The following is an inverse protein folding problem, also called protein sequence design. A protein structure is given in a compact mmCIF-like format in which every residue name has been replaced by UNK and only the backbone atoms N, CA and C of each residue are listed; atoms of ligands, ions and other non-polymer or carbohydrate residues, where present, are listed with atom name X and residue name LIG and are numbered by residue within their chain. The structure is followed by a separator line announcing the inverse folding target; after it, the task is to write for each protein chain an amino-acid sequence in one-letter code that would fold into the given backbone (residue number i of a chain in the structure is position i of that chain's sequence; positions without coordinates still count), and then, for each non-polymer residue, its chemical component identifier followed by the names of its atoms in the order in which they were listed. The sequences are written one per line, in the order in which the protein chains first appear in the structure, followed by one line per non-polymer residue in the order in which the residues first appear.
data_IF_680535763779
#
_entry.id   IF_680535763779
#
_cell.length_a   1.000
_cell.length_b   1.000
_cell.length_c   1.000
_cell.angle_alpha   90.00
_cell.angle_beta   90.00
_cell.angle_gamma   90.00
#
_symmetry.space_group_name_H-M   'P 1'
#
loop_
_entity.id
_entity.type
_entity.pdbx_description
1 polymer ?
#
# COMPACT_ATOMS: atom_id res chain seq x y z
N UNK A 1 -4.62 4.86 34.82
CA UNK A 1 -5.50 6.04 34.24
C UNK A 1 -4.21 6.86 33.05
N UNK A 2 -4.02 6.78 32.14
CA UNK A 2 -3.01 7.61 31.29
C UNK A 2 -3.19 8.89 31.40
N UNK A 3 -2.73 9.98 31.43
CA UNK A 3 -3.03 11.23 31.55
C UNK A 3 -2.17 11.89 30.86
N UNK A 4 -3.84 11.92 29.29
CA UNK A 4 -3.21 12.58 28.28
C UNK A 4 -2.74 14.31 28.68
N UNK A 5 -1.56 14.82 28.12
CA UNK A 5 -1.08 16.27 27.89
C UNK A 5 -2.17 16.61 26.90
N UNK A 6 -2.83 17.79 27.51
CA UNK A 6 -3.83 18.01 26.28
C UNK A 6 -3.40 19.59 25.80
N UNK A 7 -2.76 19.90 26.05
CA UNK A 7 -1.68 21.34 25.21
C UNK A 7 -1.10 21.05 24.60
N UNK A 8 -0.32 19.59 24.61
CA UNK A 8 0.55 19.25 23.15
C UNK A 8 0.25 18.25 22.51
N UNK A 9 -1.46 18.39 22.21
CA UNK A 9 -2.42 17.74 21.11
C UNK A 9 -2.28 18.28 19.83
N UNK A 10 -1.78 17.70 18.87
CA UNK A 10 -1.92 18.69 17.73
C UNK A 10 -2.92 17.11 16.84
N UNK A 11 -3.59 17.97 15.63
CA UNK A 11 -4.35 17.46 14.83
C UNK A 11 -4.02 17.28 13.11
N UNK A 12 -3.98 16.13 13.24
CA UNK A 12 -3.90 15.44 11.65
C UNK A 12 -5.19 15.76 10.86
N UNK A 13 -5.67 16.32 10.25
CA UNK A 13 -7.10 16.15 9.46
C UNK A 13 -6.79 16.12 7.98
N UNK A 14 -7.53 14.57 7.56
CA UNK A 14 -7.50 14.66 6.39
C UNK A 14 -9.05 14.41 5.49
N UNK A 15 -9.77 15.77 5.65
CA UNK A 15 -11.00 16.14 4.82
C UNK A 15 -10.96 16.91 3.81
N UNK A 16 -11.57 16.15 3.21
CA UNK A 16 -12.33 17.26 1.78
C UNK A 16 -13.38 18.16 1.92
N UNK A 17 -13.72 18.65 3.24
CA UNK A 17 -15.23 19.81 3.46
C UNK A 17 -14.38 20.82 4.73
N UNK A 18 -12.97 20.74 4.95
CA UNK A 18 -12.00 21.46 5.66
C UNK A 18 -11.36 22.04 4.85
N UNK A 19 -11.19 23.71 5.26
CA UNK A 19 -10.64 24.35 4.36
C UNK A 19 -9.99 25.40 5.43
N UNK A 20 -8.28 24.40 5.10
CA UNK A 20 -7.41 25.22 5.65
C UNK A 20 -6.81 26.39 5.41
N UNK A 21 -7.34 27.36 4.49
CA UNK A 21 -7.25 28.75 4.39
C UNK A 21 -7.82 29.83 5.88
N UNK A 22 -9.13 29.09 6.03
CA UNK A 22 -9.72 29.73 7.12
C UNK A 22 -9.42 29.65 8.63
N UNK A 23 -8.59 28.95 8.86
CA UNK A 23 -8.02 28.30 9.89
C UNK A 23 -9.11 27.98 11.41
N UNK A 24 -10.39 27.63 10.45
CA UNK A 24 -11.17 27.57 11.87
C UNK A 24 -10.59 26.05 13.12
N UNK A 25 -10.96 26.46 14.17
CA UNK A 25 -10.84 25.79 15.55
C UNK A 25 -11.63 24.42 15.42
N UNK A 26 -11.63 23.06 15.44
CA UNK A 26 -12.34 22.01 15.46
C UNK A 26 -12.00 21.84 17.02
N UNK A 27 -13.05 21.32 17.27
CA UNK A 27 -13.27 21.25 19.24
C UNK A 27 -13.39 19.72 19.40
N UNK A 28 -12.53 19.18 19.84
CA UNK A 28 -12.76 17.64 20.40
C UNK A 28 -13.00 17.02 21.56
N UNK A 29 -13.90 16.36 21.76
CA UNK A 29 -14.28 15.73 23.27
C UNK A 29 -13.38 15.10 24.02
N UNK A 30 -12.65 14.95 25.09
CA UNK A 30 -11.04 14.36 25.88
C UNK A 30 -12.24 13.92 26.82
N UNK A 31 -12.92 13.08 26.68
CA UNK A 31 -13.76 12.74 27.98
C UNK A 31 -15.04 13.57 28.47
N UNK A 32 -14.99 14.45 29.40
CA UNK A 32 -15.61 15.03 29.77
C UNK A 32 -15.01 16.87 29.30
N UNK A 33 -14.32 16.71 29.19
CA UNK A 33 -13.52 18.37 28.53
C UNK A 33 -13.64 18.33 27.26
N UNK A 34 -13.94 19.57 26.87
CA UNK A 34 -13.69 20.11 25.16
C UNK A 34 -12.31 20.93 25.15
N UNK A 35 -11.60 20.68 23.77
CA UNK A 35 -10.59 21.18 23.58
C UNK A 35 -10.65 22.01 22.19
N UNK A 36 -10.37 23.05 22.21
CA UNK A 36 -10.48 23.90 20.66
C UNK A 36 -8.80 23.71 19.43
N UNK A 37 -8.84 23.08 19.04
CA UNK A 37 -7.30 22.65 18.18
C UNK A 37 -7.50 23.19 16.79
N UNK A 38 -6.48 23.96 16.62
CA UNK A 38 -6.11 24.08 14.91
C UNK A 38 -5.88 22.35 14.00
N UNK A 39 -6.06 22.52 12.94
CA UNK A 39 -5.67 21.37 12.44
C UNK A 39 -4.43 22.17 11.40
N UNK A 40 -3.36 20.84 11.60
CA UNK A 40 -1.77 21.02 10.88
C UNK A 40 -2.22 21.23 9.45
N UNK A 41 -1.74 22.00 8.64
CA UNK A 41 -1.91 22.52 7.34
C UNK A 41 -1.12 21.37 6.55
N UNK A 42 -1.93 20.96 5.27
CA UNK A 42 -1.48 19.95 4.78
C UNK A 42 0.07 19.26 4.15
N UNK A 43 0.72 20.92 4.42
CA UNK A 43 2.13 20.62 3.93
C UNK A 43 3.31 20.65 5.41
N UNK A 44 2.40 20.52 6.17
CA UNK A 44 3.02 20.47 7.53
C UNK A 44 3.48 19.28 8.48
N UNK A 45 4.10 19.08 8.87
CA UNK A 45 4.43 17.47 9.38
C UNK A 45 4.33 17.93 11.21
N UNK A 46 3.62 16.89 11.66
CA UNK A 46 3.91 16.75 13.09
C UNK A 46 4.72 15.61 13.64
N UNK A 47 5.39 16.12 14.84
CA UNK A 47 6.52 15.12 15.52
C UNK A 47 6.25 14.00 16.55
N UNK A 48 5.91 13.02 16.20
CA UNK A 48 5.98 11.83 17.41
C UNK A 48 6.94 11.07 17.50
N UNK A 49 7.60 11.27 18.82
CA UNK A 49 8.77 10.47 19.22
C UNK A 49 9.57 11.05 18.72
N UNK A 50 10.15 11.85 17.80
CA UNK A 50 11.13 12.45 16.99
C UNK A 50 10.98 11.63 15.26
N UNK A 51 9.90 11.07 15.18
CA UNK A 51 9.50 10.40 13.94
C UNK A 51 8.67 11.50 13.56
N UNK A 52 8.26 12.24 11.93
CA UNK A 52 7.96 12.83 11.71
C UNK A 52 6.42 12.44 10.80
N UNK A 53 5.10 13.02 10.78
CA UNK A 53 4.09 12.26 10.16
C UNK A 53 3.19 13.40 9.50
N UNK A 54 2.94 13.12 8.22
CA UNK A 54 2.23 14.35 7.83
C UNK A 54 0.38 13.73 6.96
N UNK A 55 -0.53 13.83 7.23
CA UNK A 55 -1.69 13.49 6.95
C UNK A 55 -2.15 13.25 5.82
N UNK A 56 -1.39 13.54 4.72
CA UNK A 56 -1.57 13.29 3.01
C UNK A 56 -0.44 12.35 2.78
N UNK A 57 0.92 11.99 3.54
CA UNK A 57 1.62 10.84 3.35
C UNK A 57 2.77 12.00 2.15
N UNK A 58 2.98 12.88 2.74
CA UNK A 58 4.30 13.89 1.75
C UNK A 58 5.49 13.69 2.42
N UNK A 59 6.17 13.14 1.82
CA UNK A 59 7.59 12.87 2.13
C UNK A 59 8.73 14.21 1.98
N UNK A 60 8.12 15.35 1.23
CA UNK A 60 9.18 16.35 1.13
C UNK A 60 9.96 16.46 2.32
N UNK A 61 9.23 16.42 3.60
CA UNK A 61 9.81 17.42 4.91
C UNK A 61 10.70 16.29 5.44
N UNK A 62 10.41 14.97 5.51
CA UNK A 62 11.67 13.93 5.98
C UNK A 62 12.51 13.73 5.05
N UNK A 63 12.46 14.13 3.96
CA UNK A 63 13.43 14.11 2.94
C UNK A 63 14.71 15.17 2.91
N UNK A 64 13.88 16.11 2.78
CA UNK A 64 14.69 17.44 3.02
C UNK A 64 15.65 17.28 4.66
N UNK A 65 14.84 17.14 5.59
CA UNK A 65 15.28 16.85 6.50
C UNK A 65 16.85 16.16 6.77
N UNK A 66 16.71 14.93 5.99
CA UNK A 66 17.77 14.24 6.17
C UNK A 66 18.77 14.69 4.98
N UNK A 67 18.61 15.25 4.30
CA UNK A 67 19.62 16.06 3.15
C UNK A 67 20.12 17.37 4.11
N UNK A 68 19.48 17.68 4.82
CA UNK A 68 20.09 19.03 5.64
C UNK A 68 20.82 18.60 6.86
N UNK A 69 20.32 17.33 7.82
CA UNK A 69 21.49 16.84 8.23
C UNK A 69 22.97 15.97 8.12
N UNK A 70 23.03 15.55 6.47
CA UNK A 70 24.09 15.59 5.92
C UNK A 70 24.83 16.79 5.71
N UNK A 71 24.33 17.39 4.75
CA UNK A 71 24.93 19.06 4.89
C UNK A 71 25.42 19.63 5.93
N UNK A 72 24.80 19.42 7.19
CA UNK A 72 25.11 20.25 8.67
C UNK A 72 26.26 19.80 8.73
N UNK A 73 26.40 17.88 8.72
CA UNK A 73 27.67 17.30 9.10
C UNK A 73 28.94 17.65 8.65
N UNK A 74 28.72 18.42 6.62
CA UNK A 74 29.52 18.21 6.21
C UNK A 74 29.90 19.98 6.89
N UNK A 75 29.20 21.03 6.76
CA UNK A 75 29.66 22.40 6.71
C UNK A 75 30.32 22.41 8.24
N UNK A 76 29.57 21.91 9.54
CA UNK A 76 29.55 22.49 10.80
C UNK A 76 31.07 21.32 11.33
N UNK A 77 30.90 20.33 10.89
CA UNK A 77 31.59 19.18 11.63
C UNK A 77 32.78 19.25 10.59
N UNK A 78 33.00 18.36 9.61
CA UNK A 78 33.99 18.10 8.24
C UNK A 78 34.92 18.57 7.38
N UNK A 79 33.78 20.18 7.31
CA UNK A 79 34.56 20.76 6.43
C UNK A 79 36.14 21.13 6.97
N UNK A 80 35.96 22.21 8.29
CA UNK A 80 37.18 22.47 8.82
C UNK A 80 38.44 22.14 9.66
N UNK A 81 37.72 21.09 9.94
CA UNK A 81 38.70 19.97 11.15
C UNK A 81 39.21 19.33 10.59
N UNK A 82 41.02 18.98 11.06
CA UNK A 82 41.61 18.31 10.69
C UNK A 82 41.19 16.92 11.10
N UNK A 83 40.74 15.67 10.32
CA UNK A 83 40.33 14.80 10.98
C UNK A 83 40.10 13.09 9.96
N UNK A 84 40.64 12.67 10.05
CA UNK A 84 40.86 11.29 9.72
C UNK A 84 39.92 10.55 8.52
N UNK A 85 40.65 9.80 7.91
CA UNK A 85 39.60 9.09 6.61
C UNK A 85 38.81 8.32 7.44
N UNK A 86 39.31 7.63 8.23
CA UNK A 86 38.50 6.40 9.30
C UNK A 86 38.00 6.60 10.31
N UNK A 87 37.78 8.01 10.98
CA UNK A 87 37.13 8.64 11.80
C UNK A 87 35.84 9.74 10.88
N UNK A 88 35.85 10.32 9.75
CA UNK A 88 34.94 10.83 9.06
C UNK A 88 33.75 9.63 8.12
N UNK A 89 34.57 8.51 7.99
CA UNK A 89 33.67 7.28 7.83
C UNK A 89 32.84 7.04 8.80
N UNK A 90 33.88 6.54 10.04
CA UNK A 90 32.79 6.21 11.16
C UNK A 90 31.77 6.93 11.35
N UNK A 91 31.70 8.46 11.85
CA UNK A 91 30.80 9.40 11.97
C UNK A 91 29.55 9.19 10.92
N UNK A 92 29.90 9.36 10.06
CA UNK A 92 28.88 8.73 8.65
C UNK A 92 28.09 7.62 9.08
N UNK A 93 28.76 6.47 9.18
CA UNK A 93 27.97 4.91 9.26
C UNK A 93 27.45 4.96 10.51
N UNK A 94 27.92 5.45 11.62
CA UNK A 94 27.70 5.18 13.13
C UNK A 94 26.58 6.46 13.28
N UNK A 95 26.72 7.45 12.91
CA UNK A 95 25.86 8.82 13.47
C UNK A 95 25.16 9.01 12.76
N UNK A 96 25.43 9.30 11.02
CA UNK A 96 24.47 9.92 10.30
C UNK A 96 23.49 9.17 9.43
N UNK A 97 23.84 7.53 9.16
CA UNK A 97 23.04 6.63 8.79
C UNK A 97 22.20 5.94 9.76
N UNK A 98 22.37 6.14 11.23
CA UNK A 98 20.95 5.89 12.47
C UNK A 98 20.44 7.25 12.55
N UNK A 99 20.73 8.37 12.19
CA UNK A 99 20.31 8.89 12.40
C UNK A 99 18.86 9.23 11.08
N UNK A 100 19.74 9.01 9.86
CA UNK A 100 18.69 9.10 8.89
C UNK A 100 17.16 7.41 8.72
N UNK A 101 18.14 6.84 9.34
CA UNK A 101 17.26 5.54 9.61
C UNK A 101 16.08 5.62 10.48
N UNK A 102 16.34 6.12 11.71
CA UNK A 102 15.75 6.67 12.44
C UNK A 102 14.38 7.63 12.05
N UNK A 103 14.80 8.66 11.26
CA UNK A 103 13.62 9.87 10.77
C UNK A 103 12.86 9.30 9.85
N UNK A 104 13.62 8.35 9.22
CA UNK A 104 12.93 7.39 7.77
C UNK A 104 11.73 6.85 8.24
N UNK A 105 11.83 5.77 9.68
CA UNK A 105 11.36 4.88 9.98
C UNK A 105 10.41 4.42 9.33
N UNK A 106 8.94 5.68 9.30
CA UNK A 106 7.74 5.11 8.53
C UNK A 106 7.79 5.74 6.80
N UNK A 107 8.95 6.15 6.60
CA UNK A 107 9.05 6.50 4.68
C UNK A 107 10.30 5.13 3.91
N UNK A 108 9.49 5.16 2.92
CA UNK A 108 10.93 4.60 2.09
C UNK A 108 11.48 5.21 1.07
N UNK A 109 12.56 5.94 1.01
CA UNK A 109 13.19 6.70 -0.17
C UNK A 109 13.50 5.64 -1.50
N UNK A 110 13.33 6.38 -2.47
CA UNK A 110 13.84 5.69 -3.76
C UNK A 110 15.21 5.77 -3.58
N UNK A 111 15.92 4.67 -4.65
CA UNK A 111 17.68 4.56 -4.50
C UNK A 111 18.30 6.01 -5.38
N UNK A 112 17.74 6.21 -6.28
CA UNK A 112 17.70 7.92 -6.80
C UNK A 112 17.80 8.89 -6.08
N UNK A 113 16.88 9.18 -4.92
CA UNK A 113 16.95 9.78 -3.33
C UNK A 113 18.11 9.76 -2.64
N UNK A 114 17.92 8.47 -2.57
CA UNK A 114 19.14 8.03 -1.47
C UNK A 114 20.55 8.64 -1.99
N UNK A 115 21.42 7.72 -3.06
CA UNK A 115 21.98 8.61 -3.88
C UNK A 115 22.49 9.79 -4.22
N UNK A 116 21.59 10.76 -4.36
CA UNK A 116 21.44 12.07 -4.38
C UNK A 116 21.89 12.58 -3.09
N UNK A 117 21.58 12.05 -1.95
CA UNK A 117 21.86 12.31 -0.51
C UNK A 117 23.43 12.10 -0.32
N UNK A 118 23.88 11.11 -1.38
CA UNK A 118 25.01 10.57 -0.76
C UNK A 118 26.10 11.64 -1.16
N UNK A 119 25.71 12.21 -2.94
CA UNK A 119 26.40 12.75 -3.44
C UNK A 119 27.12 14.01 -2.93
N UNK A 120 26.86 15.27 -1.78
CA UNK A 120 27.51 15.98 -1.42
C UNK A 120 28.91 15.28 -0.30
N UNK A 121 28.31 14.52 0.47
CA UNK A 121 29.22 13.36 1.00
C UNK A 121 30.31 12.95 0.60
N UNK A 122 29.85 12.12 -0.84
CA UNK A 122 31.19 11.47 -1.79
C UNK A 122 32.06 12.60 -1.80
N UNK A 123 31.99 13.52 -2.26
CA UNK A 123 32.01 14.51 -2.91
C UNK A 123 33.36 15.53 -2.04
N UNK A 124 32.92 15.50 -0.72
CA UNK A 124 33.52 16.37 0.09
C UNK A 124 34.36 15.18 0.90
N UNK A 125 34.16 13.62 1.05
CA UNK A 125 35.53 12.64 1.20
C UNK A 125 36.46 12.35 0.29
N UNK A 126 36.26 12.64 -1.07
CA UNK A 126 37.25 12.56 -2.10
C UNK A 126 38.27 13.68 -1.89
N UNK A 127 37.90 15.25 -1.76
CA UNK A 127 38.24 15.92 -1.75
C UNK A 127 39.17 16.19 -0.56
N UNK A 128 39.16 15.55 0.56
CA UNK A 128 39.62 15.53 2.02
C UNK A 128 41.16 14.26 1.84
N UNK A 129 40.76 13.18 1.07
CA UNK A 129 41.55 12.26 0.59
C UNK A 129 42.46 13.19 -0.51
N UNK A 130 42.52 14.45 -0.61
CA UNK A 130 42.72 15.04 -2.04
C UNK A 130 42.71 14.21 -3.43
N UNK A 131 41.85 13.05 -3.45
CA UNK A 131 41.12 12.92 -5.00
C UNK A 131 40.24 13.60 -6.08
N UNK A 132 40.61 13.15 -6.97
CA UNK A 132 39.57 14.31 -7.88
C UNK A 132 38.10 13.85 -7.76
N UNK A 133 37.18 14.77 -7.80
CA UNK A 133 35.34 14.60 -6.94
C UNK A 133 35.46 13.25 -8.15
N UNK A 134 35.57 13.46 -9.60
CA UNK A 134 35.06 12.19 -10.53
C UNK A 134 35.94 11.13 -9.92
N UNK A 135 36.77 10.61 -9.23
CA UNK A 135 37.19 9.92 -9.06
C UNK A 135 36.03 8.44 -8.88
N UNK A 136 36.55 7.41 -9.01
CA UNK A 136 35.00 6.12 -8.90
C UNK A 136 34.72 5.94 -7.60
N UNK A 137 33.62 6.03 -7.53
CA UNK A 137 32.47 5.95 -6.22
C UNK A 137 32.88 4.45 -5.22
N UNK A 138 33.17 3.66 -5.98
CA UNK A 138 33.76 2.10 -5.45
C UNK A 138 34.86 2.43 -4.48
N UNK A 139 36.15 3.30 -4.85
CA UNK A 139 36.80 3.61 -3.71
C UNK A 139 36.22 3.91 -2.28
N UNK A 140 35.29 4.56 -2.42
CA UNK A 140 34.49 5.23 -0.87
C UNK A 140 33.89 4.54 -0.47
N UNK A 141 32.89 3.40 -1.01
CA UNK A 141 32.04 2.84 -0.64
C UNK A 141 32.89 0.79 -0.95
N UNK A 142 33.61 0.49 -1.35
CA UNK A 142 33.93 -0.47 -0.91
C UNK A 142 34.65 -1.59 0.34
N UNK A 143 33.79 -1.95 1.33
CA UNK A 143 33.88 -2.53 2.41
C UNK A 143 35.94 -2.87 2.79
N UNK A 144 36.70 -3.02 1.27
CA UNK A 144 37.91 -3.41 1.71
C UNK A 144 38.53 -1.88 1.98
N UNK A 145 38.33 -0.87 1.77
CA UNK A 145 39.08 0.12 1.46
C UNK A 145 38.24 1.60 2.64
N UNK A 146 37.34 1.98 2.59
CA UNK A 146 37.10 3.06 3.37
C UNK A 146 35.64 2.81 3.87
N UNK A 147 35.00 1.64 3.32
CA UNK A 147 33.63 1.18 4.02
C UNK A 147 32.18 2.16 4.32
N UNK A 148 31.91 3.28 3.43
CA UNK A 148 31.45 4.14 3.59
C UNK A 148 30.16 3.18 3.05
N UNK A 149 29.48 3.18 3.57
CA UNK A 149 27.65 2.48 3.38
C UNK A 149 27.48 3.05 3.25
N UNK A 150 26.22 2.75 1.73
CA UNK A 150 25.54 3.02 1.36
C UNK A 150 23.85 3.15 1.96
N UNK A 151 23.66 4.75 1.99
CA UNK A 151 22.15 5.03 2.50
C UNK A 151 21.09 4.33 1.84
N UNK A 152 21.26 3.85 0.59
CA UNK A 152 19.99 2.76 0.30
C UNK A 152 20.17 1.30 0.91
N UNK A 153 21.36 0.88 0.86
CA UNK A 153 21.82 -0.50 1.54
C UNK A 153 21.16 -0.28 2.40
N UNK A 154 21.54 0.41 3.67
CA UNK A 154 21.23 0.48 4.95
C UNK A 154 19.53 0.71 5.11
N UNK A 155 19.31 1.11 4.21
CA UNK A 155 17.75 1.42 4.29
C UNK A 155 16.99 -0.01 3.88
N UNK A 156 17.59 -0.57 2.86
CA UNK A 156 17.25 -2.50 2.39
C UNK A 156 17.16 -2.76 3.41
N UNK A 157 18.33 -3.38 4.31
CA UNK A 157 18.21 -4.21 5.44
C UNK A 157 17.78 -3.92 6.39
N UNK A 158 17.58 -2.55 6.96
CA UNK A 158 16.74 -2.29 8.14
C UNK A 158 15.44 -1.92 7.82
N UNK A 159 15.12 -1.68 6.80
CA UNK A 159 13.20 -1.91 6.27
C UNK A 159 13.24 -3.02 6.37
N UNK A 160 13.11 -3.78 5.63
CA UNK A 160 13.19 -5.38 5.51
C UNK A 160 13.43 -6.50 6.51
N UNK A 161 14.02 -5.85 7.46
CA UNK A 161 14.30 -6.87 8.60
C UNK A 161 12.82 -6.03 9.70
N UNK A 162 13.25 -4.60 10.06
CA UNK A 162 11.90 -4.39 11.05
C UNK A 162 10.68 -4.85 10.34
N UNK A 163 10.41 -4.84 9.32
CA UNK A 163 8.67 -5.10 8.42
C UNK A 163 8.65 -6.96 8.64
N UNK A 164 9.22 -7.97 8.96
CA UNK A 164 9.69 -9.10 9.12
C UNK A 164 9.35 -9.01 10.66
N UNK A 165 10.37 -8.36 11.51
CA UNK A 165 9.78 -8.50 13.16
C UNK A 165 8.22 -7.74 13.66
N UNK A 166 7.58 -7.00 12.65
CA UNK A 166 6.41 -6.86 12.80
C UNK A 166 5.24 -7.33 11.98
N UNK A 167 5.58 -8.67 10.93
CA UNK A 167 5.00 -9.25 10.72
C UNK A 167 4.87 -10.98 11.69
N UNK A 168 6.06 -10.86 12.26
CA UNK A 168 6.31 -12.24 12.44
C UNK A 168 5.70 -11.97 14.28
N UNK A 169 5.65 -10.83 14.50
CA UNK A 169 4.89 -10.36 15.93
C UNK A 169 3.86 -10.99 16.36
N UNK A 170 3.90 -11.69 17.62
CA UNK A 170 2.66 -12.19 18.31
C UNK A 170 2.02 -11.47 19.29
N UNK A 171 1.87 -10.37 19.50
CA UNK A 171 1.54 -9.01 19.93
C UNK A 171 0.52 -8.02 19.93
N UNK A 172 0.41 -7.03 20.36
CA UNK A 172 -0.53 -6.52 19.47
C UNK A 172 -0.24 -5.55 18.24
N UNK A 173 1.21 -5.50 18.26
CA UNK A 173 1.93 -4.81 16.79
C UNK A 173 1.52 -5.79 16.06
N UNK A 174 1.76 -7.18 15.82
CA UNK A 174 1.10 -8.35 14.72
C UNK A 174 0.22 -7.96 14.50
N UNK A 175 -1.06 -7.83 15.76
CA UNK A 175 -2.42 -7.60 15.31
C UNK A 175 -3.17 -6.92 14.49
N UNK A 176 -2.23 -5.72 15.28
CA UNK A 176 -2.29 -3.90 13.91
C UNK A 176 -1.73 -4.42 12.67
N UNK A 177 -1.00 -5.18 12.72
CA UNK A 177 -0.52 -5.88 11.26
C UNK A 177 -0.95 -6.42 10.55
N UNK A 178 -1.79 -7.42 11.30
CA UNK A 178 -2.90 -8.30 10.50
C UNK A 178 -3.86 -7.69 9.77
N UNK A 179 -4.35 -7.01 10.76
CA UNK A 179 -6.05 -5.93 10.63
C UNK A 179 -5.43 -4.66 9.18
N UNK A 180 -4.09 -4.41 9.75
CA UNK A 180 -3.54 -3.62 8.44
C UNK A 180 -3.26 -4.32 6.63
N UNK A 181 -2.72 -5.32 6.67
CA UNK A 181 -3.14 -6.21 5.13
C UNK A 181 -3.97 -6.88 5.15
N UNK A 182 -5.09 -6.86 5.93
CA UNK A 182 -6.49 -7.49 5.24
C UNK A 182 -7.03 -6.34 4.74
N UNK A 183 -6.93 -5.07 5.65
CA UNK A 183 -7.73 -3.77 5.10
C UNK A 183 -7.04 -3.43 3.56
N UNK A 184 -5.44 -3.14 3.15
CA UNK A 184 -5.09 -3.61 1.82
C UNK A 184 -5.65 -4.47 1.01
N UNK A 185 -5.10 -5.98 1.48
CA UNK A 185 -6.21 -7.17 0.70
C UNK A 185 -7.23 -6.43 0.19
N UNK A 186 -8.56 -5.72 1.13
CA UNK A 186 -9.92 -5.20 0.93
C UNK A 186 -9.77 -4.33 -0.13
N UNK A 187 -8.68 -3.10 -0.01
CA UNK A 187 -8.35 -1.61 -0.76
C UNK A 187 -7.99 -1.94 -1.84
N UNK A 188 -7.04 -3.45 -2.23
CA UNK A 188 -6.60 -3.67 -3.04
C UNK A 188 -7.74 -4.47 -4.19
N UNK A 189 -8.08 -5.43 -3.49
CA UNK A 189 -9.61 -6.11 -3.63
C UNK A 189 -8.86 -7.21 -4.54
N UNK A 190 -7.87 -8.32 -3.84
CA UNK A 190 -7.31 -9.31 -3.93
C UNK A 190 -8.06 -10.73 -3.06
N UNK A 191 -7.79 -11.85 -3.51
CA UNK A 191 -8.17 -12.85 -3.19
C UNK A 191 -7.21 -13.02 -1.95
N UNK A 192 -5.89 -12.84 -1.94
CA UNK A 192 -4.97 -13.46 -1.19
C UNK A 192 -4.59 -12.39 -0.36
N UNK A 193 -3.45 -12.78 0.28
CA UNK A 193 -2.44 -11.43 0.77
C UNK A 193 -1.70 -11.06 0.01
N UNK A 194 -1.37 -9.33 0.25
CA UNK A 194 -0.64 -9.04 -0.49
C UNK A 194 0.85 -9.43 -0.19
N UNK A 195 0.97 -9.99 0.65
CA UNK A 195 2.23 -10.38 1.28
C UNK A 195 2.50 -12.16 0.56
N UNK A 196 1.29 -12.80 0.42
CA UNK A 196 2.05 -14.06 -0.35
C UNK A 196 2.15 -14.03 -2.20
N UNK A 197 1.02 -13.48 -2.82
CA UNK A 197 1.01 -12.73 -4.29
C UNK A 197 0.57 -11.09 -4.51
N UNK A 198 2.05 -10.18 -4.49
CA UNK A 198 1.42 -8.76 -5.30
C UNK A 198 1.18 -8.83 -6.65
N UNK A 199 0.24 -8.89 -7.19
CA UNK A 199 0.26 -8.97 -8.95
C UNK A 199 0.81 -7.79 -9.44
N UNK A 200 0.57 -6.76 -9.05
CA UNK A 200 0.69 -5.09 -9.37
C UNK A 200 2.34 -5.00 -9.42
N UNK A 201 2.16 -4.04 -10.53
CA UNK A 201 3.76 -3.41 -10.44
C UNK A 201 3.79 -1.66 -9.62
N UNK A 202 5.06 -1.55 -8.86
CA UNK A 202 4.95 -0.10 -8.56
C UNK A 202 4.53 0.66 -9.07
N UNK A 203 4.75 0.87 -10.47
CA UNK A 203 4.16 1.68 -11.44
C UNK A 203 3.05 1.68 -11.85
N UNK A 204 2.65 0.52 -11.79
CA UNK A 204 1.00 0.66 -11.72
C UNK A 204 0.08 1.19 -10.61
N UNK A 205 0.63 0.36 -9.25
CA UNK A 205 -0.23 1.33 -7.93
C UNK A 205 0.19 3.18 -8.07
N UNK A 206 1.15 3.41 -8.78
CA UNK A 206 1.69 5.09 -8.80
C UNK A 206 0.62 5.34 -9.82
N UNK A 207 0.04 5.28 -10.98
CA UNK A 207 -0.83 5.57 -11.63
C UNK A 207 -2.42 5.11 -11.23
N UNK A 208 -2.92 3.97 -10.82
CA UNK A 208 -3.62 4.11 -11.17
C UNK A 208 -4.66 4.27 -9.53
N UNK A 209 -3.59 4.25 -8.49
CA UNK A 209 -3.94 3.96 -7.25
C UNK A 209 -3.01 5.38 -6.67
N UNK A 210 -2.99 6.48 -6.63
CA UNK A 210 -2.15 7.27 -5.80
C UNK A 210 -2.15 7.30 -5.01
N UNK A 211 -3.18 7.45 -4.10
CA UNK A 211 -2.98 7.26 -2.52
C UNK A 211 -2.51 6.20 -1.75
N UNK A 212 -2.16 5.09 -2.34
CA UNK A 212 -1.43 3.96 -2.12
C UNK A 212 0.33 4.45 -2.23
N UNK A 213 0.52 5.49 -3.29
CA UNK A 213 1.92 5.71 -3.71
C UNK A 213 3.04 5.45 -2.37
N UNK A 214 2.88 6.02 -1.11
CA UNK A 214 3.39 6.51 -0.33
C UNK A 214 3.19 5.14 0.68
N UNK A 215 2.61 4.33 0.56
CA UNK A 215 1.95 3.60 1.83
C UNK A 215 3.24 2.57 1.89
N UNK A 216 3.37 2.57 3.78
CA UNK A 216 4.34 1.94 4.05
C UNK A 216 4.86 0.73 3.75
N UNK A 217 3.41 -0.18 4.15
CA UNK A 217 3.61 -1.29 4.06
C UNK A 217 3.56 -2.13 2.46
N UNK A 218 2.85 -1.26 1.17
CA UNK A 218 2.83 -1.56 0.48
C UNK A 218 4.51 -1.63 -0.12
N UNK A 219 4.68 -0.57 -0.15
CA UNK A 219 6.22 -0.10 -0.31
C UNK A 219 7.42 -0.89 0.41
N UNK A 220 7.16 -1.30 1.48
CA UNK A 220 8.28 -2.72 2.08
C UNK A 220 7.59 -3.96 1.04
N UNK A 221 6.49 -4.29 0.73
CA UNK A 221 6.48 -5.45 -0.24
C UNK A 221 6.99 -5.66 -1.57
N UNK A 222 7.08 -3.73 -2.22
CA UNK A 222 7.64 -4.28 -3.62
C UNK A 222 9.28 -3.77 -2.79
N UNK A 223 9.75 -3.45 -1.97
CA UNK A 223 11.10 -3.55 -1.79
C UNK A 223 11.64 -4.75 -1.00
N UNK A 224 10.92 -5.47 -0.64
CA UNK A 224 11.32 -6.96 -0.32
C UNK A 224 11.49 -7.52 -1.73
N UNK A 225 10.36 -7.85 -3.17
CA UNK A 225 9.90 -7.85 -4.16
C UNK A 225 11.38 -7.63 -5.35
N UNK A 226 11.57 -6.30 -5.12
CA UNK A 226 13.03 -5.66 -6.06
C UNK A 226 14.91 -7.07 -4.87
N UNK A 227 14.02 -7.41 -4.19
CA UNK A 227 15.57 -7.46 -3.41
C UNK A 227 15.46 -9.14 -3.21
N UNK A 228 14.38 -9.85 -4.02
CA UNK A 228 13.69 -11.65 -3.98
C UNK A 228 13.93 -12.22 -2.56
N UNK A 229 13.25 -10.96 -1.85
CA UNK A 229 12.86 -11.85 -0.47
C UNK A 229 11.38 -12.24 -0.88
N UNK A 230 11.36 -13.78 -0.44
CA UNK A 230 10.03 -14.40 -0.09
C UNK A 230 9.65 -14.93 1.35
N UNK A 231 8.26 -14.38 1.33
CA UNK A 231 7.51 -14.87 2.50
C UNK A 231 7.30 -16.37 2.53
N UNK A 232 7.88 -17.17 3.01
CA UNK A 232 7.02 -17.93 3.19
C UNK A 232 5.94 -18.34 4.53
N UNK A 233 5.02 -19.11 4.45
CA UNK A 233 3.99 -19.08 5.19
C UNK A 233 3.73 -20.08 5.93
N UNK A 234 3.98 -20.48 6.93
CA UNK A 234 3.62 -21.82 7.87
C UNK A 234 2.34 -22.24 7.37
N UNK A 235 2.38 -23.60 6.56
CA UNK A 235 1.24 -24.19 6.49
C UNK A 235 -0.09 -24.20 7.27
N UNK A 236 0.39 -24.24 8.79
CA UNK A 236 -0.45 -24.42 9.78
C UNK A 236 -1.44 -23.33 10.37
N UNK A 237 -1.48 -22.27 9.96
CA UNK A 237 -3.00 -21.44 10.02
C UNK A 237 -3.07 -20.68 8.61
N UNK A 238 -3.64 -21.44 8.27
CA UNK A 238 -4.98 -21.93 7.05
C UNK A 238 -5.61 -20.31 7.36
N UNK A 239 -6.14 -20.03 8.48
CA UNK A 239 -6.91 -19.29 8.99
C UNK A 239 -6.51 -18.00 9.21
N UNK A 240 -5.14 -17.60 9.10
CA UNK A 240 -4.24 -16.48 8.58
C UNK A 240 -4.07 -15.84 7.48
N UNK A 241 -4.18 -16.71 6.74
CA UNK A 241 -3.86 -16.26 5.03
C UNK A 241 -5.15 -15.33 4.56
N UNK A 242 -6.05 -14.76 5.43
CA UNK A 242 -7.04 -14.54 4.68
C UNK A 242 -7.53 -14.69 3.28
N UNK A 243 -7.19 -15.86 2.98
CA UNK A 243 -7.62 -16.09 1.52
C UNK A 243 -9.06 -16.21 1.29
N UNK A 244 -9.46 -15.91 0.42
CA UNK A 244 -11.30 -15.58 0.10
C UNK A 244 -11.52 -16.90 -0.52
N UNK A 245 -12.55 -18.09 -0.03
CA UNK A 245 -13.13 -19.03 -0.89
C UNK A 245 -14.52 -18.97 -1.25
N UNK A 246 -14.51 -19.87 -2.04
CA UNK A 246 -16.08 -19.86 -2.91
C UNK A 246 -16.44 -19.83 -4.05
N UNK A 247 -14.93 -19.31 -4.82
CA UNK A 247 -15.23 -19.46 -6.68
C UNK A 247 -14.07 -20.15 -7.25
N UNK A 248 -14.42 -20.86 -8.51
CA UNK A 248 -13.86 -21.63 -8.86
C UNK A 248 -12.60 -20.45 -10.01
N UNK A 249 -12.99 -19.54 -10.58
CA UNK A 249 -12.08 -19.02 -11.49
C UNK A 249 -12.21 -17.29 -10.70
N UNK A 250 -10.77 -16.79 -10.81
CA UNK A 250 -10.49 -15.51 -10.45
C UNK A 250 -10.78 -14.33 -11.75
N UNK A 251 -11.40 -13.18 -11.59
CA UNK A 251 -11.21 -12.35 -12.38
C UNK A 251 -9.96 -12.02 -13.16
N UNK A 252 -9.04 -11.62 -12.21
CA UNK A 252 -7.43 -11.65 -12.15
C UNK A 252 -6.80 -12.25 -12.78
N UNK A 253 -7.05 -13.77 -12.83
CA UNK A 253 -6.74 -14.51 -13.97
C UNK A 253 -6.80 -14.04 -15.26
N UNK A 254 -8.42 -14.23 -15.48
CA UNK A 254 -8.81 -13.73 -17.02
C UNK A 254 -8.31 -12.55 -17.60
N UNK A 255 -8.51 -11.59 -16.55
CA UNK A 255 -7.51 -10.39 -17.20
C UNK A 255 -6.35 -9.54 -16.60
N UNK A 256 -5.93 -9.22 -17.24
CA UNK A 256 -4.65 -8.59 -17.48
C UNK A 256 -4.48 -8.04 -15.46
N UNK A 257 -3.43 -8.37 -14.77
CA UNK A 257 -3.80 -7.07 -13.49
C UNK A 257 -3.13 -5.98 -13.67
N UNK A 258 -3.11 -5.44 -14.81
CA UNK A 258 -3.09 -3.50 -15.60
C UNK A 258 -4.48 -3.08 -15.77
N UNK A 259 -5.69 -4.55 -16.57
CA UNK A 259 -6.65 -3.53 -16.16
C UNK A 259 -7.67 -4.02 -15.11
N UNK A 260 -7.32 -5.50 -14.61
CA UNK A 260 -7.85 -5.37 -13.37
C UNK A 260 -8.14 -3.84 -12.37
N UNK A 261 -6.51 -3.54 -11.96
CA UNK A 261 -6.85 -2.40 -11.05
C UNK A 261 -7.16 -1.34 -11.75
N UNK A 262 -7.15 -0.78 -13.12
CA UNK A 262 -8.05 -0.07 -13.55
C UNK A 262 -9.13 0.08 -13.23
N UNK A 263 -9.62 -0.73 -13.23
CA UNK A 263 -11.11 -1.15 -13.40
C UNK A 263 -11.42 -1.75 -11.92
N UNK A 264 -11.05 -1.66 -10.72
CA UNK A 264 -10.69 -2.01 -9.33
C UNK A 264 -12.29 -1.32 -8.50
N UNK A 265 -12.11 -0.31 -8.65
CA UNK A 265 -13.36 0.68 -8.03
C UNK A 265 -14.72 -0.12 -8.41
N UNK A 266 -15.39 -0.79 -9.79
CA UNK A 266 -16.20 -1.26 -10.79
C UNK A 266 -16.25 -2.33 -9.56
N UNK A 267 -15.36 -3.07 -9.84
CA UNK A 267 -15.41 -4.69 -9.60
C UNK A 267 -15.70 -4.42 -7.65
N UNK A 268 -15.11 -3.64 -7.25
CA UNK A 268 -15.38 -3.48 -5.74
C UNK A 268 -16.80 -3.02 -5.44
N UNK A 269 -17.42 -2.21 -6.13
CA UNK A 269 -19.00 -1.69 -6.14
C UNK A 269 -19.77 -2.58 -6.19
N UNK A 270 -19.30 -3.53 -7.39
CA UNK A 270 -20.60 -4.99 -7.87
C UNK A 270 -19.93 -6.13 -6.78
N UNK A 271 -18.98 -5.95 -5.73
CA UNK A 271 -18.35 -7.17 -5.19
C UNK A 271 -17.98 -8.60 -6.12
N UNK A 272 -17.59 -8.08 -7.20
CA UNK A 272 -16.95 -9.17 -8.11
C UNK A 272 -15.26 -9.31 -7.93
N UNK A 273 -15.46 -10.98 -7.50
CA UNK A 273 -13.75 -11.09 -7.46
C UNK A 273 -13.54 -12.70 -8.15
N UNK A 274 -15.44 -13.28 -8.30
CA UNK A 274 -14.78 -14.66 -9.50
C UNK A 274 -15.91 -14.36 -10.86
N UNK A 275 -15.13 -15.24 -11.58
CA UNK A 275 -16.49 -15.41 -12.88
C UNK A 275 -17.43 -15.78 -12.29
N UNK A 276 -17.61 -16.93 -11.41
CA UNK A 276 -18.79 -17.62 -11.41
C UNK A 276 -19.73 -16.61 -10.50
N UNK A 277 -19.75 -15.47 -10.06
CA UNK A 277 -20.77 -14.70 -9.42
C UNK A 277 -21.50 -13.85 -10.75
N UNK A 278 -20.81 -14.06 -11.94
CA UNK A 278 -21.57 -13.65 -13.21
C UNK A 278 -21.92 -14.92 -14.59
N UNK A 279 -22.13 -15.93 -13.80
CA UNK A 279 -22.65 -16.99 -14.33
C UNK A 279 -23.87 -17.63 -13.67
N UNK A 280 -24.32 -18.40 -14.59
CA UNK A 280 -26.00 -19.42 -14.28
C UNK A 280 -25.40 -20.40 -12.94
N UNK A 281 -26.64 -20.62 -12.64
CA UNK A 281 -25.95 -21.40 -11.40
C UNK A 281 -25.49 -23.00 -11.77
N UNK A 282 -26.02 -23.19 -12.98
CA UNK A 282 -25.20 -24.48 -13.56
C UNK A 282 -23.97 -24.07 -14.06
N UNK A 283 -23.35 -23.41 -14.26
CA UNK A 283 -22.25 -22.08 -14.73
C UNK A 283 -21.59 -22.72 -16.12
N UNK A 284 -22.85 -22.66 -17.06
CA UNK A 284 -22.40 -23.25 -18.50
C UNK A 284 -22.58 -21.54 -18.89
N UNK A 285 -23.77 -20.50 -18.27
CA UNK A 285 -24.35 -19.57 -19.54
C UNK A 285 -23.23 -18.10 -18.78
N UNK A 286 -22.82 -17.14 -19.15
CA UNK A 286 -23.07 -15.86 -18.50
C UNK A 286 -24.01 -14.97 -18.78
N UNK A 287 -24.15 -14.47 -17.22
CA UNK A 287 -25.69 -13.60 -17.26
C UNK A 287 -25.56 -11.99 -17.50
N UNK A 288 -26.28 -11.95 -18.34
CA UNK A 288 -26.86 -10.36 -19.01
C UNK A 288 -26.33 -9.59 -17.72
N UNK A 289 -25.91 -8.42 -18.26
CA UNK A 289 -25.53 -7.14 -16.88
C UNK A 289 -27.14 -7.08 -15.90
N UNK A 290 -28.15 -6.95 -16.32
CA UNK A 290 -29.65 -7.00 -15.75
C UNK A 290 -29.85 -8.32 -14.84
N UNK A 291 -29.84 -9.27 -15.01
CA UNK A 291 -29.78 -10.31 -14.64
C UNK A 291 -28.97 -10.67 -13.24
N UNK A 292 -27.68 -10.17 -13.43
CA UNK A 292 -26.47 -10.09 -12.83
C UNK A 292 -26.84 -8.65 -11.35
N UNK A 293 -27.73 -7.99 -11.84
CA UNK A 293 -27.88 -6.61 -10.77
C UNK A 293 -29.03 -7.13 -9.72
N UNK A 294 -29.86 -7.98 -10.53
CA UNK A 294 -30.99 -8.58 -9.75
C UNK A 294 -30.40 -9.48 -7.63
N UNK A 295 -28.79 -9.82 -8.34
CA UNK A 295 -28.26 -10.24 -7.31
C UNK A 295 -28.03 -9.89 -5.81
N UNK A 296 -28.22 -10.39 -4.64
CA UNK A 296 -28.38 -10.01 -3.71
C UNK A 296 -27.12 -9.39 -2.60
N UNK A 297 -26.53 -9.74 -3.11
CA UNK A 297 -25.04 -9.40 -2.98
C UNK A 297 -24.44 -7.76 -3.47
N UNK A 298 -25.11 -7.95 -5.05
CA UNK A 298 -25.36 -6.24 -5.44
C UNK A 298 -25.57 -4.92 -4.50
N UNK A 299 -26.85 -5.63 -4.09
CA UNK A 299 -27.59 -4.69 -3.37
C UNK A 299 -28.06 -3.66 -4.36
N UNK A 300 -29.20 -2.45 -3.87
CA UNK A 300 -29.99 -1.51 -4.45
C UNK A 300 -28.70 -0.64 -4.93
N UNK A 301 -28.16 -0.70 -6.02
CA UNK A 301 -27.32 0.18 -7.01
C UNK A 301 -28.33 1.00 -7.24
N UNK A 302 -28.65 2.13 -8.02
CA UNK A 302 -29.05 3.31 -8.15
C UNK A 302 -29.34 2.81 -9.97
N UNK A 303 -30.74 2.64 -10.51
CA UNK A 303 -30.78 2.46 -12.14
C UNK A 303 -29.71 2.99 -13.18
N UNK A 304 -28.55 2.71 -13.06
CA UNK A 304 -28.13 2.77 -14.37
C UNK A 304 -28.45 1.59 -15.11
N UNK A 305 -28.64 1.77 -16.22
CA UNK A 305 -28.96 0.94 -17.42
C UNK A 305 -27.38 0.69 -18.20
N UNK A 306 -26.70 1.63 -18.34
CA UNK A 306 -25.18 1.23 -18.44
C UNK A 306 -24.30 -0.16 -18.05
N UNK A 307 -24.53 -0.77 -18.70
CA UNK A 307 -23.36 -2.02 -19.05
C UNK A 307 -22.07 -1.43 -18.25
N UNK A 308 -21.40 -1.61 -17.66
CA UNK A 308 -19.96 -1.73 -17.68
C UNK A 308 -19.06 -1.68 -18.33
N UNK A 309 -18.16 -1.16 -18.55
CA UNK A 309 -17.08 -1.39 -19.96
C UNK A 309 -15.83 -2.81 -19.30
N UNK A 310 -16.10 -2.79 -17.71
CA UNK A 310 -15.71 -4.33 -17.99
C UNK A 310 -16.26 -5.70 -17.46
N UNK A 311 -17.10 -5.18 -17.41
CA UNK A 311 -18.44 -6.56 -18.15
C UNK A 311 -18.02 -6.83 -19.71
N UNK A 312 -18.16 -5.69 -20.22
CA UNK A 312 -18.27 -6.15 -21.84
C UNK A 312 -17.10 -6.62 -22.02
N UNK A 313 -15.78 -6.22 -21.99
CA UNK A 313 -14.22 -7.00 -21.60
C UNK A 313 -14.65 -8.67 -21.09
N UNK A 314 -15.26 -8.64 -20.03
CA UNK A 314 -15.00 -10.32 -19.51
C UNK A 314 -16.04 -11.02 -20.67
N UNK A 315 -16.70 -10.49 -20.87
CA UNK A 315 -18.04 -11.02 -22.05
C UNK A 315 -16.94 -11.64 -23.35
N UNK A 316 -16.16 -10.61 -23.70
CA UNK A 316 -15.42 -10.70 -24.75
C UNK A 316 -14.53 -11.59 -24.78
N UNK A 317 -13.82 -12.17 -23.24
CA UNK A 317 -12.93 -12.84 -23.00
C UNK A 317 -13.36 -14.43 -23.15
N UNK A 318 -14.29 -14.00 -22.09
CA UNK A 318 -14.91 -15.49 -21.30
C UNK A 318 -16.10 -16.51 -22.24
N UNK A 319 -16.48 -15.73 -23.05
CA UNK A 319 -17.68 -16.52 -24.03
C UNK A 319 -17.48 -16.88 -25.34
N UNK A 320 -18.01 -18.33 -25.77
CA UNK A 320 -17.29 -19.00 -26.94
C UNK A 320 -18.66 -18.29 -27.95
N UNK A 321 -20.03 -18.20 -27.76
CA UNK A 321 -20.90 -18.22 -28.67
C UNK A 321 -21.81 -17.07 -28.21
N UNK A 322 -21.58 -15.75 -28.80
CA UNK A 322 -22.33 -14.11 -28.47
C UNK A 322 -23.54 -14.43 -28.15
N UNK A 323 -24.43 -15.09 -29.20
CA UNK A 323 -25.80 -15.26 -29.06
C UNK A 323 -26.60 -16.02 -27.78
N UNK A 324 -25.96 -16.78 -27.49
CA UNK A 324 -26.10 -17.97 -26.57
C UNK A 324 -26.02 -17.57 -25.04
N UNK A 325 -24.74 -16.52 -25.03
CA UNK A 325 -23.93 -16.40 -23.90
C UNK A 325 -22.82 -17.63 -23.14
N UNK A 326 -22.71 -18.20 -24.53
CA UNK A 326 -22.05 -19.63 -23.67
C UNK A 326 -20.70 -19.46 -23.46
N UNK A 327 -20.64 -19.69 -22.11
CA UNK A 327 -19.06 -19.44 -22.07
C UNK A 327 -18.41 -20.51 -22.83
N UNK A 328 -16.80 -20.34 -22.55
CA UNK A 328 -15.84 -21.40 -23.20
C UNK A 328 -15.70 -22.79 -22.49
N UNK A 329 -15.28 -23.88 -22.94
CA UNK A 329 -15.04 -24.68 -21.85
C UNK A 329 -14.68 -24.64 -20.75
N UNK A 330 -13.01 -23.94 -21.06
CA UNK A 330 -12.10 -24.12 -19.93
C UNK A 330 -12.76 -23.09 -18.74
N UNK A 331 -13.93 -22.34 -19.00
CA UNK A 331 -14.56 -21.56 -17.88
C UNK A 331 -15.80 -21.73 -17.54
N UNK A 332 -16.22 -23.00 -18.38
CA UNK A 332 -17.15 -24.48 -17.29
C UNK A 332 -16.95 -25.06 -16.26
N UNK A 333 -18.35 -24.82 -15.68
CA UNK A 333 -18.08 -26.08 -14.15
C UNK A 333 -18.80 -27.05 -13.92
N UNK A 334 -18.93 -28.24 -14.07
CA UNK A 334 -20.11 -29.06 -13.71
C UNK A 334 -20.11 -29.39 -12.59
N UNK A 335 -20.70 -28.22 -11.77
CA UNK A 335 -20.62 -28.75 -9.80
C UNK A 335 -22.37 -28.45 -9.97
N UNK A 336 -22.50 -29.69 -8.58
CA UNK A 336 -23.94 -29.71 -7.79
C UNK A 336 -23.41 -28.18 -7.12
N UNK A 337 -25.20 -27.75 -7.27
CA UNK A 337 -25.12 -26.34 -6.73
C UNK A 337 -24.86 -26.22 -5.88
N UNK A 338 -23.34 -25.52 -5.14
CA UNK A 338 -23.48 -25.26 -3.89
C UNK A 338 -23.82 -24.52 -2.81
N UNK A 339 -24.13 -23.39 -4.11
CA UNK A 339 -24.70 -22.22 -3.51
C UNK A 339 -25.67 -21.40 -4.29
N UNK A 340 -26.54 -20.41 -3.69
CA UNK A 340 -27.77 -19.71 -4.49
C UNK A 340 -27.38 -19.01 -5.83
N UNK A 341 -26.04 -18.35 -5.50
CA UNK A 341 -25.32 -17.47 -5.97
C UNK A 341 -25.88 -15.83 -5.76
N UNK A 342 -26.37 -15.76 -4.65
CA UNK A 342 -27.73 -14.71 -4.31
C UNK A 342 -28.66 -14.42 -5.28
N UNK A 343 -29.29 -15.40 -5.54
CA UNK A 343 -30.58 -15.73 -6.10
C UNK A 343 -32.04 -15.92 -4.88
N UNK A 344 -32.87 -14.52 -5.04
CA UNK A 344 -33.67 -15.15 -4.26
C UNK A 344 -35.03 -15.77 -4.40
N UNK A 345 -35.04 -17.33 -3.39
CA UNK A 345 -35.98 -18.29 -3.77
C UNK A 345 -37.01 -17.76 -3.38
N UNK A 346 -38.24 -17.32 -4.50
CA UNK A 346 -39.17 -16.91 -4.04
C UNK A 346 -39.91 -17.84 -3.47
N UNK A 347 -40.51 -17.50 -2.07
CA UNK A 347 -41.72 -18.95 -2.01
C UNK A 347 -43.22 -18.75 -2.58
N UNK A 348 -43.84 -20.09 -2.96
CA UNK A 348 -44.78 -20.14 -3.58
C UNK A 348 -45.72 -19.04 -2.92
N UNK A 349 -45.70 -18.54 -2.16
CA UNK A 349 -47.14 -17.78 -1.33
C UNK A 349 -46.61 -16.02 -1.86
N UNK A 350 -45.76 -15.93 -2.36
CA UNK A 350 -45.14 -14.51 -2.92
C UNK A 350 -45.58 -14.27 -4.15
N UNK A 351 -45.56 -15.57 -5.08
CA UNK A 351 -45.85 -15.55 -6.66
C UNK A 351 -47.81 -14.88 -6.82
N UNK A 352 -48.49 -15.34 -5.69
CA UNK A 352 -49.53 -14.65 -6.19
C UNK A 352 -49.59 -13.33 -6.31
N UNK A 353 -48.85 -12.55 -5.53
CA UNK A 353 -49.25 -10.88 -4.96
C UNK A 353 -48.28 -10.38 -6.45
N UNK A 354 -47.88 -10.55 -7.24
CA UNK A 354 -46.89 -10.12 -8.23
C UNK A 354 -47.22 -10.15 -9.73
N UNK A 355 -48.60 -10.59 -10.05
CA UNK A 355 -49.21 -10.96 -11.40
C UNK A 355 -49.95 -10.07 -11.61
N UNK A 356 -50.28 -8.92 -10.70
CA UNK A 356 -51.11 -7.72 -11.01
C UNK A 356 -50.45 -6.84 -10.73
N UNK A 357 -49.82 -5.72 -11.50
CA UNK A 357 -49.85 -4.76 -12.20
C UNK A 357 -49.00 -4.60 -13.48
#
# INVERSE_FOLDING_TARGET
MYVINKDKSELLLRSKNYDFGKKEKININFGDKKISIFPVPKENSIRILGVWFNAYDDRKFVLNQCKNDILNLITNTLRRKVITDKQTAYIFNSIILSRIEYRSQVMIFTEKECNQMMVPYRRMFKNKLKFASTAPNSIVENNLIYNIRSIWANQIQAKINNFFIQINDRGLLGDIMRIRIIDIQNKLWLDKSPLVDMPYQKKEINVFLPKFKNNFIINNIFLMKENNVSIELDKLDISNLNKIIGGHELIINIITPKVYIKYLKQLRKYKLMFLDQLTTLKGDYFLTFWQFKQRRFVGNLRSSNITPKIFSILNDITIEDKYTNLLKPRYRYSNVINNLKGYELISPNECKKKQFI
#
